data_IF_077216651460
#
_entry.id   IF_077216651460
#
_cell.length_a   1.000
_cell.length_b   1.000
_cell.length_c   1.000
_cell.angle_alpha   90.00
_cell.angle_beta   90.00
_cell.angle_gamma   90.00
#
_symmetry.space_group_name_H-M   'P 1'
#
loop_
_entity.id
_entity.type
_entity.pdbx_description
1 polymer ?
#
# COMPACT_ATOMS: atom_id res chain seq x y z
N UNK A 1 46.66 7.77 -78.87
CA UNK A 1 47.77 9.18 -79.20
C UNK A 1 47.59 10.30 -78.58
N UNK A 2 48.16 11.22 -77.77
CA UNK A 2 49.75 10.37 -77.58
C UNK A 2 50.11 11.99 -76.56
N UNK A 3 50.81 11.96 -75.63
CA UNK A 3 51.55 13.25 -74.88
C UNK A 3 51.58 14.28 -74.07
N UNK A 4 51.30 14.39 -73.14
CA UNK A 4 52.02 15.61 -72.68
C UNK A 4 53.57 15.67 -72.48
N UNK A 5 54.02 16.69 -72.29
CA UNK A 5 54.57 17.18 -71.46
C UNK A 5 54.63 18.78 -71.30
N UNK A 6 54.39 18.99 -70.37
CA UNK A 6 55.59 19.71 -69.07
C UNK A 6 56.56 20.71 -69.01
N UNK A 7 56.37 21.48 -68.36
CA UNK A 7 57.38 23.09 -67.86
C UNK A 7 57.93 23.89 -68.28
N UNK A 8 57.98 25.42 -68.38
CA UNK A 8 58.26 25.88 -66.52
C UNK A 8 58.36 27.65 -66.96
N UNK A 9 58.11 28.46 -65.72
CA UNK A 9 58.41 29.45 -65.52
C UNK A 9 58.12 30.95 -66.10
N UNK A 10 57.32 31.47 -65.52
CA UNK A 10 57.17 33.07 -66.07
C UNK A 10 57.14 34.02 -65.17
N UNK A 11 57.54 34.52 -63.86
CA UNK A 11 57.01 35.65 -63.01
C UNK A 11 56.28 36.81 -63.75
N UNK A 12 55.27 37.33 -63.33
CA UNK A 12 54.81 38.92 -63.18
C UNK A 12 54.13 39.65 -61.91
N UNK A 13 54.90 40.35 -61.89
CA UNK A 13 54.51 41.44 -60.45
C UNK A 13 53.30 42.31 -60.80
N UNK A 14 52.13 41.79 -60.18
CA UNK A 14 51.14 42.74 -60.23
C UNK A 14 50.65 43.15 -58.73
N UNK A 15 51.12 44.61 -58.54
CA UNK A 15 50.46 45.35 -57.39
C UNK A 15 49.24 45.30 -56.85
N UNK A 16 49.02 44.35 -55.98
CA UNK A 16 47.87 44.89 -54.77
C UNK A 16 47.53 45.28 -53.70
N UNK A 17 47.71 47.22 -53.82
CA UNK A 17 47.63 47.85 -52.63
C UNK A 17 46.55 47.54 -51.81
N UNK A 18 46.72 46.81 -51.06
CA UNK A 18 45.68 47.11 -49.61
C UNK A 18 45.58 48.04 -48.73
N UNK A 19 44.66 48.90 -49.04
CA UNK A 19 43.95 50.00 -48.03
C UNK A 19 43.49 49.43 -46.67
N UNK A 20 44.39 49.29 -46.27
CA UNK A 20 43.81 48.84 -44.85
C UNK A 20 42.82 50.16 -43.82
N UNK A 21 41.52 50.06 -44.57
CA UNK A 21 40.50 50.46 -43.38
C UNK A 21 40.50 49.94 -42.43
N UNK A 22 41.17 50.91 -41.30
CA UNK A 22 40.36 50.90 -39.94
C UNK A 22 39.10 50.55 -39.62
N UNK A 23 38.52 49.77 -39.87
CA UNK A 23 36.60 50.05 -39.10
C UNK A 23 36.64 49.22 -38.05
N UNK A 24 36.82 50.24 -36.99
CA UNK A 24 36.00 49.82 -35.46
C UNK A 24 36.58 48.55 -34.73
N UNK A 25 37.66 48.38 -34.40
CA UNK A 25 38.22 46.94 -33.47
C UNK A 25 37.12 46.17 -32.60
N UNK A 26 36.32 47.26 -32.13
CA UNK A 26 34.96 46.92 -31.17
C UNK A 26 33.86 45.88 -31.41
N UNK A 27 33.55 45.89 -33.25
CA UNK A 27 32.63 45.66 -33.68
C UNK A 27 33.03 43.87 -33.83
N UNK A 28 34.09 43.81 -34.18
CA UNK A 28 34.33 42.40 -34.57
C UNK A 28 34.75 41.52 -33.69
N UNK A 29 35.36 42.17 -32.13
CA UNK A 29 35.35 41.27 -31.05
C UNK A 29 33.64 41.34 -29.99
N UNK A 30 33.35 42.36 -30.34
CA UNK A 30 31.42 41.85 -30.08
C UNK A 30 31.17 40.76 -30.82
N UNK A 31 31.01 40.27 -31.74
CA UNK A 31 30.86 39.27 -33.06
C UNK A 31 31.34 38.58 -32.48
N UNK A 32 32.57 38.47 -32.67
CA UNK A 32 33.32 37.30 -31.74
C UNK A 32 32.84 36.68 -30.65
N UNK A 33 32.53 36.99 -29.82
CA UNK A 33 32.00 37.35 -28.03
C UNK A 33 30.23 36.78 -28.20
N UNK A 34 29.46 37.61 -29.36
CA UNK A 34 28.47 36.76 -29.52
C UNK A 34 28.23 35.48 -30.07
N UNK A 35 28.71 35.16 -31.29
CA UNK A 35 29.73 34.01 -31.62
C UNK A 35 29.41 32.78 -30.59
N UNK A 36 30.44 32.86 -29.88
CA UNK A 36 30.79 31.96 -28.24
C UNK A 36 29.73 31.74 -27.82
N UNK A 37 28.81 32.92 -27.67
CA UNK A 37 27.69 32.58 -26.29
C UNK A 37 26.36 31.93 -27.36
N UNK A 38 26.47 32.13 -28.52
CA UNK A 38 25.26 31.24 -29.02
C UNK A 38 25.85 30.10 -29.17
N UNK A 39 27.27 29.83 -29.55
CA UNK A 39 27.38 28.44 -29.72
C UNK A 39 27.34 27.82 -28.90
N UNK A 40 27.56 28.01 -27.50
CA UNK A 40 27.59 27.53 -26.32
C UNK A 40 26.13 27.15 -25.63
N UNK A 41 25.07 28.13 -26.28
CA UNK A 41 23.81 27.97 -25.91
C UNK A 41 23.16 27.13 -26.78
N UNK A 42 23.49 27.10 -27.94
CA UNK A 42 23.23 25.52 -29.19
C UNK A 42 23.74 24.38 -28.66
N UNK A 43 25.01 24.29 -27.79
CA UNK A 43 25.59 23.08 -27.45
C UNK A 43 25.01 22.85 -25.62
N UNK A 44 24.35 23.59 -25.10
CA UNK A 44 23.72 23.71 -24.16
C UNK A 44 22.23 22.96 -24.10
N UNK A 45 21.86 23.81 -25.45
CA UNK A 45 20.23 23.51 -25.74
C UNK A 45 20.69 21.52 -26.13
N UNK A 46 21.34 21.42 -27.09
CA UNK A 46 21.51 19.61 -27.48
C UNK A 46 21.89 18.60 -26.77
N UNK A 47 22.85 19.37 -25.21
CA UNK A 47 23.05 18.56 -24.23
C UNK A 47 21.94 18.50 -23.18
N UNK A 48 20.97 19.28 -23.13
CA UNK A 48 20.09 19.47 -22.44
C UNK A 48 19.19 17.76 -22.42
N UNK A 49 18.40 17.55 -23.60
CA UNK A 49 18.13 16.30 -23.83
C UNK A 49 18.54 15.08 -23.11
N UNK A 50 20.58 14.96 -23.83
CA UNK A 50 20.58 13.90 -22.98
C UNK A 50 21.04 14.08 -21.68
N UNK A 51 20.81 14.82 -20.91
CA UNK A 51 20.77 15.13 -19.35
C UNK A 51 19.68 14.50 -18.92
N UNK A 52 18.73 14.76 -19.56
CA UNK A 52 17.47 14.56 -19.13
C UNK A 52 17.40 13.05 -19.50
N UNK A 53 18.02 11.94 -20.39
CA UNK A 53 17.98 10.88 -20.97
C UNK A 53 18.53 10.11 -19.78
N UNK A 54 20.33 10.68 -19.68
CA UNK A 54 20.66 10.15 -18.38
C UNK A 54 20.14 10.29 -17.23
N UNK A 55 19.59 11.38 -16.63
CA UNK A 55 18.88 11.53 -15.23
C UNK A 55 17.19 10.85 -15.21
N UNK A 56 16.78 10.21 -16.53
CA UNK A 56 15.27 9.21 -16.60
C UNK A 56 15.82 7.78 -16.63
N UNK A 57 17.56 7.68 -17.36
CA UNK A 57 18.07 6.23 -17.35
C UNK A 57 18.65 6.14 -15.68
N UNK A 58 19.47 7.12 -15.02
CA UNK A 58 20.07 6.96 -13.76
C UNK A 58 18.91 7.02 -13.06
N UNK A 59 17.64 7.12 -12.88
CA UNK A 59 16.20 6.56 -12.57
C UNK A 59 15.27 5.46 -12.72
N UNK A 60 15.41 5.10 -13.68
CA UNK A 60 15.05 3.84 -14.06
C UNK A 60 16.46 2.64 -14.23
N UNK A 61 17.86 3.11 -13.58
CA UNK A 61 18.46 1.96 -12.87
C UNK A 61 18.44 2.07 -11.40
N UNK A 62 18.10 3.39 -10.81
CA UNK A 62 17.98 3.22 -9.17
C UNK A 62 16.71 2.61 -8.29
N UNK A 63 16.19 1.39 -9.31
CA UNK A 63 15.70 0.50 -8.78
C UNK A 63 16.64 -0.59 -7.96
N UNK A 64 17.68 -0.14 -6.71
CA UNK A 64 18.31 -0.82 -6.03
C UNK A 64 18.34 -2.09 -6.02
N UNK A 65 18.89 -2.54 -5.92
CA UNK A 65 19.46 -3.83 -5.91
C UNK A 65 19.01 -4.21 -4.84
N UNK A 66 17.94 -4.17 -3.97
CA UNK A 66 17.76 -4.68 -2.80
C UNK A 66 17.99 -6.15 -2.83
N UNK A 67 19.43 -6.49 -2.17
CA UNK A 67 19.89 -8.07 -2.24
C UNK A 67 18.25 -8.32 -0.92
N UNK A 68 17.80 -9.30 -0.68
CA UNK A 68 16.38 -9.73 0.12
C UNK A 68 17.36 -9.41 1.65
N UNK A 69 16.97 -9.01 2.42
CA UNK A 69 17.30 -8.27 3.48
C UNK A 69 16.78 -9.69 4.17
N UNK A 70 17.28 -10.92 4.74
CA UNK A 70 16.85 -11.73 5.12
C UNK A 70 16.82 -11.51 6.80
N UNK A 71 15.99 -10.82 7.31
CA UNK A 71 16.01 -10.26 8.62
C UNK A 71 16.96 -11.43 9.54
N UNK A 72 17.66 -10.77 10.78
CA UNK A 72 18.18 -11.63 11.60
C UNK A 72 17.18 -11.86 12.71
N UNK A 73 17.17 -13.08 12.85
CA UNK A 73 16.26 -13.88 13.81
C UNK A 73 16.61 -13.41 15.72
N UNK A 74 15.18 -12.60 15.74
CA UNK A 74 14.94 -11.99 17.06
C UNK A 74 15.27 -10.53 16.52
N UNK A 75 15.38 -9.45 16.09
CA UNK A 75 14.93 -8.15 15.96
C UNK A 75 13.53 -7.96 16.10
N UNK A 76 13.26 -6.95 16.86
CA UNK A 76 11.76 -6.18 17.10
C UNK A 76 11.40 -5.50 16.33
N UNK A 77 10.92 -5.85 15.01
CA UNK A 77 10.88 -4.58 14.17
C UNK A 77 9.64 -3.84 14.14
N UNK A 78 8.95 -4.10 15.49
CA UNK A 78 7.88 -2.67 15.97
C UNK A 78 8.56 -2.47 17.51
N UNK A 79 9.49 -2.37 18.20
CA UNK A 79 10.14 -1.66 19.07
C UNK A 79 10.19 -0.54 19.05
N UNK A 80 10.23 0.35 18.08
CA UNK A 80 10.50 1.49 17.81
C UNK A 80 9.06 2.14 17.68
N UNK A 81 7.99 1.28 17.05
CA UNK A 81 6.85 1.83 17.14
C UNK A 81 6.36 3.06 18.30
N UNK A 82 6.06 3.83 18.02
CA UNK A 82 5.13 4.90 19.83
C UNK A 82 4.30 4.00 20.40
N UNK A 83 4.33 3.34 21.57
CA UNK A 83 3.68 3.02 22.53
C UNK A 83 3.86 1.05 22.66
N UNK A 84 4.67 0.95 21.90
CA UNK A 84 5.77 -0.71 22.00
C UNK A 84 5.62 -1.10 23.61
N UNK A 85 6.47 -0.26 24.26
CA UNK A 85 6.41 -0.64 25.57
C UNK A 85 5.22 -0.06 26.06
N UNK A 86 4.29 0.53 26.57
CA UNK A 86 3.01 0.74 26.91
C UNK A 86 1.65 -0.30 27.00
N UNK A 87 1.95 -0.64 24.96
CA UNK A 87 0.93 -1.82 24.96
C UNK A 87 1.27 -3.07 25.46
N UNK A 88 2.67 -3.36 25.51
CA UNK A 88 3.24 -4.66 25.50
C UNK A 88 3.10 -5.70 24.65
N UNK A 89 3.17 -5.25 23.06
CA UNK A 89 2.91 -5.65 22.14
C UNK A 89 4.44 -6.14 21.55
N UNK A 90 4.76 -6.87 20.64
CA UNK A 90 6.60 -6.87 20.38
C UNK A 90 6.34 -8.28 19.07
N UNK A 91 7.36 -8.18 18.37
CA UNK A 91 7.37 -8.89 17.54
C UNK A 91 7.07 -10.08 17.56
N UNK A 92 7.16 -10.82 18.42
CA UNK A 92 7.45 -12.34 19.10
C UNK A 92 5.92 -12.65 19.65
N UNK A 93 5.07 -11.61 19.71
CA UNK A 93 3.85 -12.03 19.64
C UNK A 93 2.40 -11.98 18.83
N UNK A 94 2.77 -11.31 17.58
CA UNK A 94 2.40 -10.89 16.27
C UNK A 94 2.73 -12.00 14.84
N UNK A 95 4.15 -12.13 15.22
CA UNK A 95 4.77 -13.05 13.79
C UNK A 95 6.44 -13.65 14.51
N UNK A 96 6.58 -14.86 14.28
CA UNK A 96 7.96 -15.44 14.11
C UNK A 96 8.12 -15.86 12.82
N UNK A 97 9.18 -14.47 12.76
CA UNK A 97 10.54 -15.04 11.66
C UNK A 97 10.70 -16.21 11.24
N UNK A 98 10.72 -17.03 9.90
CA UNK A 98 10.83 -17.91 9.84
C UNK A 98 12.19 -18.61 9.44
N UNK A 99 12.86 -20.09 9.82
CA UNK A 99 13.85 -20.24 10.26
C UNK A 99 14.20 -21.92 8.78
N UNK A 100 14.64 -20.77 7.97
CA UNK A 100 15.11 -21.61 6.46
C UNK A 100 14.98 -22.89 7.21
N UNK A 101 14.46 -24.09 6.87
CA UNK A 101 14.92 -25.39 6.69
C UNK A 101 16.28 -25.72 6.21
N UNK A 102 16.15 -25.69 4.86
CA UNK A 102 16.95 -25.80 3.67
C UNK A 102 17.22 -23.81 3.04
N UNK A 103 18.29 -24.03 3.24
CA UNK A 103 18.93 -22.69 2.73
C UNK A 103 18.03 -21.78 1.14
N UNK A 104 18.41 -23.09 0.67
CA UNK A 104 18.08 -22.81 -1.47
C UNK A 104 16.48 -22.81 -1.42
N UNK A 105 16.33 -22.69 -0.28
CA UNK A 105 14.40 -22.61 -0.22
C UNK A 105 13.54 -21.55 0.58
N UNK A 106 12.77 -20.42 -0.23
CA UNK A 106 12.04 -19.70 0.58
C UNK A 106 11.11 -19.93 1.19
N UNK A 107 11.17 -19.50 2.82
CA UNK A 107 10.03 -20.36 3.43
C UNK A 107 8.78 -18.94 3.07
N UNK A 108 8.91 -18.49 2.48
CA UNK A 108 7.90 -17.70 2.05
C UNK A 108 6.90 -17.61 0.82
N UNK A 109 5.72 -17.67 0.85
CA UNK A 109 5.16 -18.10 -0.59
C UNK A 109 5.07 -17.21 -1.84
N UNK A 110 5.30 -17.91 -3.13
CA UNK A 110 5.93 -17.86 -4.12
C UNK A 110 5.07 -16.78 -5.17
N UNK A 111 3.45 -17.20 -4.76
CA UNK A 111 2.41 -16.74 -5.72
C UNK A 111 1.51 -16.02 -4.79
N UNK A 112 0.68 -14.91 -5.61
CA UNK A 112 -0.85 -14.60 -4.80
C UNK A 112 -1.35 -15.83 -3.83
N UNK A 113 -1.68 -17.22 -5.34
CA UNK A 113 -2.90 -18.09 -5.20
C UNK A 113 -2.15 -19.32 -3.69
N UNK A 114 -1.05 -19.46 -4.02
CA UNK A 114 -0.41 -19.67 -2.73
C UNK A 114 0.04 -19.11 -0.89
N UNK A 115 0.05 -17.86 -1.51
CA UNK A 115 -0.12 -17.02 -0.35
C UNK A 115 -1.53 -17.10 0.12
N UNK A 116 -2.32 -16.54 -0.34
CA UNK A 116 -3.82 -16.83 -0.15
C UNK A 116 -4.19 -18.17 0.79
N UNK A 117 -3.92 -19.19 -0.10
CA UNK A 117 -4.36 -20.34 0.49
C UNK A 117 -3.14 -20.65 2.01
N UNK A 118 -2.22 -20.17 2.22
CA UNK A 118 -1.41 -20.51 3.04
C UNK A 118 -1.89 -19.69 4.54
N UNK A 119 -2.68 -18.56 3.98
CA UNK A 119 -2.52 -17.97 5.54
C UNK A 119 -3.93 -17.63 5.48
N UNK A 120 -4.89 -18.24 4.54
CA UNK A 120 -6.51 -18.92 5.47
C UNK A 120 -6.31 -20.11 5.83
N UNK A 121 -5.68 -20.77 5.78
CA UNK A 121 -5.56 -22.47 5.81
C UNK A 121 -4.38 -22.62 6.90
N UNK A 122 -3.77 -21.80 7.19
CA UNK A 122 -2.97 -21.55 8.61
C UNK A 122 -3.23 -21.96 9.59
N UNK A 123 -2.54 -21.35 10.51
CA UNK A 123 -3.16 -21.30 12.48
C UNK A 123 -2.64 -21.00 13.46
N UNK A 124 -2.60 -21.11 14.62
CA UNK A 124 -2.04 -20.80 15.70
C UNK A 124 -1.58 -22.28 16.25
N UNK A 125 -0.12 -22.18 16.99
CA UNK A 125 0.13 -23.52 17.66
C UNK A 125 0.10 -23.49 19.06
N UNK A 126 -1.23 -22.98 19.37
CA UNK A 126 -1.44 -22.82 20.86
C UNK A 126 -2.64 -21.55 20.56
N UNK A 127 -2.53 -21.20 21.97
CA UNK A 127 -3.87 -20.65 22.81
C UNK A 127 -3.08 -18.83 22.30
N UNK A 128 -3.55 -17.62 21.93
CA UNK A 128 -2.61 -16.49 21.84
C UNK A 128 -1.37 -16.53 21.10
N UNK A 129 -1.09 -17.83 20.46
CA UNK A 129 0.30 -18.57 19.71
C UNK A 129 0.50 -16.96 18.04
N UNK A 130 1.61 -16.97 18.01
CA UNK A 130 1.37 -16.37 16.84
C UNK A 130 1.07 -16.93 15.57
N UNK A 131 0.54 -16.50 14.49
CA UNK A 131 -0.24 -16.87 13.20
C UNK A 131 0.99 -17.38 12.45
N UNK A 132 0.60 -18.86 12.20
CA UNK A 132 1.85 -19.29 11.05
C UNK A 132 0.63 -19.97 9.80
N UNK A 133 1.17 -18.89 8.97
CA UNK A 133 0.67 -19.98 7.52
C UNK A 133 0.84 -21.25 6.96
N UNK A 134 -0.17 -21.94 6.48
CA UNK A 134 0.28 -23.60 6.10
C UNK A 134 0.64 -23.60 4.66
N UNK A 135 1.93 -24.39 5.28
CA UNK A 135 3.09 -24.75 4.13
C UNK A 135 4.14 -24.11 3.36
N UNK A 136 3.69 -22.59 3.36
CA UNK A 136 4.82 -21.27 3.07
C UNK A 136 4.10 -20.41 4.32
N UNK A 137 4.74 -19.16 4.39
CA UNK A 137 4.46 -17.89 5.15
C UNK A 137 4.33 -16.46 4.78
N UNK A 138 3.64 -15.95 5.09
CA UNK A 138 4.66 -14.12 4.87
C UNK A 138 5.51 -13.50 5.51
N UNK A 139 5.48 -12.31 4.82
CA UNK A 139 6.45 -11.58 5.31
C UNK A 139 5.83 -10.22 6.53
N UNK A 140 6.48 -10.20 7.39
CA UNK A 140 6.46 -9.14 8.39
C UNK A 140 7.21 -7.71 7.68
N UNK A 141 6.54 -6.86 6.45
CA UNK A 141 7.43 -6.12 6.30
C UNK A 141 7.57 -4.68 7.26
N UNK A 142 8.56 -4.00 6.80
CA UNK A 142 9.18 -2.59 7.76
C UNK A 142 7.99 -1.88 7.00
N UNK A 143 8.12 -0.22 7.81
CA UNK A 143 7.02 0.71 7.10
C UNK A 143 7.70 1.44 5.80
N UNK A 144 9.15 0.99 6.10
CA UNK A 144 9.44 1.09 4.58
C UNK A 144 9.15 0.67 3.86
N UNK A 145 9.24 -0.68 3.53
CA UNK A 145 8.74 -1.81 2.54
C UNK A 145 7.03 -1.65 2.44
N UNK A 146 6.19 -1.44 3.19
CA UNK A 146 4.78 -1.20 3.27
C UNK A 146 4.57 -0.07 1.94
N UNK A 147 5.53 1.16 2.62
CA UNK A 147 5.12 2.40 1.80
C UNK A 147 6.22 2.03 0.34
N UNK A 148 6.81 1.41 0.00
CA UNK A 148 7.17 0.97 -1.54
C UNK A 148 5.79 -0.31 -2.14
N UNK A 149 5.38 -0.51 -1.29
CA UNK A 149 4.46 -1.69 -1.87
C UNK A 149 3.30 -0.75 -2.07
N UNK A 150 3.13 0.23 -1.46
CA UNK A 150 1.45 1.13 -1.63
C UNK A 150 1.95 1.73 -2.93
N UNK A 151 3.23 2.38 -3.00
CA UNK A 151 3.21 3.39 -4.10
C UNK A 151 3.07 2.77 -5.42
N UNK A 152 2.98 1.60 -5.33
CA UNK A 152 2.59 0.93 -6.96
C UNK A 152 0.75 1.17 -7.95
N UNK A 153 0.49 1.46 -6.20
CA UNK A 153 -1.14 1.48 -6.75
C UNK A 153 -1.82 3.04 -6.68
N UNK A 154 -3.16 3.51 -7.15
CA UNK A 154 -3.81 4.70 -7.68
C UNK A 154 -4.04 5.22 -6.41
N UNK A 155 -4.70 3.78 -5.64
CA UNK A 155 -6.05 4.25 -4.36
C UNK A 155 -6.21 2.88 -3.76
N UNK A 156 -6.18 3.03 -2.59
CA UNK A 156 -6.42 1.71 -1.35
C UNK A 156 -7.49 1.41 -0.53
N UNK A 157 -9.29 0.87 -1.07
CA UNK A 157 -9.64 1.21 -0.40
C UNK A 157 -10.40 0.52 0.27
N UNK A 158 -10.57 0.09 1.73
CA UNK A 158 -11.37 -0.74 2.50
C UNK A 158 -12.67 -0.50 2.66
N UNK A 159 -13.65 -1.47 2.31
CA UNK A 159 -14.97 -1.23 2.36
C UNK A 159 -15.83 -2.02 3.25
N UNK A 160 -16.64 -1.70 3.93
CA UNK A 160 -17.32 -3.11 4.86
C UNK A 160 -17.69 -2.31 6.29
N UNK A 161 -17.37 -3.49 7.30
CA UNK A 161 -18.25 -3.93 8.38
C UNK A 161 -16.97 -3.22 9.31
N UNK A 162 -17.31 -3.20 10.68
CA UNK A 162 -16.48 -3.10 11.80
C UNK A 162 -15.09 -4.16 11.69
N UNK A 163 -14.63 -5.37 10.80
CA UNK A 163 -13.77 -6.08 10.61
C UNK A 163 -12.76 -5.49 9.39
N UNK A 164 -13.84 -4.71 8.67
CA UNK A 164 -12.65 -3.89 7.58
C UNK A 164 -12.19 -2.68 8.25
N UNK A 165 -13.34 -1.82 9.20
CA UNK A 165 -12.54 -1.04 10.04
C UNK A 165 -11.16 -1.15 10.96
N UNK A 166 -11.36 -2.28 11.65
CA UNK A 166 -10.42 -2.61 12.90
C UNK A 166 -9.27 -2.77 11.65
N UNK A 167 -9.43 -3.62 10.40
CA UNK A 167 -7.98 -3.56 9.69
C UNK A 167 -7.72 -2.26 9.04
N UNK A 168 -8.33 -1.66 8.80
CA UNK A 168 -7.86 -0.11 8.46
C UNK A 168 -7.18 0.83 9.43
N UNK A 169 -7.87 0.79 10.76
CA UNK A 169 -7.00 0.77 11.90
C UNK A 169 -6.04 0.89 12.38
N UNK A 170 -5.71 -0.95 12.06
CA UNK A 170 -4.04 -1.40 12.22
C UNK A 170 -3.03 -1.02 10.71
N UNK A 171 -4.01 -0.75 9.40
CA UNK A 171 -2.98 -0.31 8.33
C UNK A 171 -2.60 1.20 8.96
N UNK A 172 -3.31 1.75 9.51
CA UNK A 172 -3.22 3.29 9.94
C UNK A 172 -1.99 3.35 11.18
N UNK A 173 -1.62 2.30 11.70
CA UNK A 173 -0.71 2.03 13.13
C UNK A 173 0.39 1.78 12.47
N UNK A 174 0.45 1.05 11.70
CA UNK A 174 1.65 0.56 10.68
C UNK A 174 2.23 1.61 10.04
N UNK A 175 1.36 2.84 9.21
CA UNK A 175 1.93 3.42 8.46
C UNK A 175 2.52 5.10 9.47
N UNK A 176 1.88 4.51 10.54
CA UNK A 176 2.76 5.88 11.52
C UNK A 176 3.30 5.59 12.82
N UNK A 177 3.80 4.13 12.51
CA UNK A 177 4.30 3.58 13.89
C UNK A 177 3.87 4.25 15.18
N UNK A 178 2.43 3.77 15.25
CA UNK A 178 2.40 4.19 16.98
C UNK A 178 0.92 3.12 16.88
N UNK A 179 1.07 2.09 17.88
CA UNK A 179 0.63 1.19 18.66
C UNK A 179 -0.05 2.11 19.70
N UNK A 180 0.19 3.14 20.16
CA UNK A 180 -0.67 3.93 21.15
C UNK A 180 -2.13 4.34 20.75
N UNK A 181 -1.86 4.85 19.68
CA UNK A 181 -3.12 5.32 19.72
C UNK A 181 -3.45 5.72 17.91
N UNK A 182 -1.96 5.39 17.08
CA UNK A 182 -2.02 5.09 15.59
C UNK A 182 -3.47 5.14 14.92
N UNK A 183 -4.30 4.34 15.15
CA UNK A 183 -5.49 4.27 14.48
C UNK A 183 -6.46 5.68 14.89
N UNK A 184 -6.22 6.27 15.60
CA UNK A 184 -7.10 7.52 16.07
C UNK A 184 -6.77 8.58 15.61
N UNK A 185 -7.76 9.76 15.32
CA UNK A 185 -7.48 11.14 15.45
C UNK A 185 -7.09 11.40 16.83
N UNK A 186 -5.64 11.81 17.08
CA UNK A 186 -5.50 12.18 18.05
C UNK A 186 -5.65 13.90 18.80
N UNK A 187 -5.88 14.47 17.54
CA UNK A 187 -5.78 15.92 17.59
C UNK A 187 -7.17 16.50 17.97
N UNK A 188 -7.76 15.65 17.87
CA UNK A 188 -9.48 16.51 18.61
C UNK A 188 -10.08 15.85 19.97
N UNK A 189 -8.68 14.75 20.44
CA UNK A 189 -9.31 13.80 21.67
C UNK A 189 -8.77 14.62 22.71
N UNK A 190 -9.29 15.02 23.65
CA UNK A 190 -9.13 15.49 25.18
C UNK A 190 -7.76 14.65 25.67
N UNK A 191 -6.73 14.70 26.60
CA UNK A 191 -6.17 13.84 26.99
C UNK A 191 -6.50 12.69 28.15
N UNK A 192 -7.75 12.73 28.75
CA UNK A 192 -8.56 12.22 29.37
C UNK A 192 -8.96 10.88 28.01
N UNK A 193 -9.52 11.24 27.32
CA UNK A 193 -9.57 10.28 25.61
C UNK A 193 -8.63 9.48 25.42
N UNK A 194 -7.60 10.15 25.29
CA UNK A 194 -6.24 9.93 25.07
C UNK A 194 -6.09 8.47 25.94
N UNK A 195 -6.00 8.59 26.65
CA UNK A 195 -5.96 7.38 28.17
C UNK A 195 -6.69 6.45 27.99
N UNK A 196 -7.96 6.74 27.84
CA UNK A 196 -9.11 5.95 27.75
C UNK A 196 -8.80 5.22 26.65
N UNK A 197 -8.67 5.52 25.56
CA UNK A 197 -8.96 4.78 24.07
C UNK A 197 -7.15 4.60 23.37
N UNK A 198 -6.03 3.96 24.27
CA UNK A 198 -4.78 3.93 24.11
C UNK A 198 -4.74 2.42 23.67
N UNK A 199 -3.62 1.62 23.00
CA UNK A 199 -3.68 0.23 22.54
C UNK A 199 -4.83 -0.42 22.89
N UNK A 200 -5.08 -1.66 23.07
CA UNK A 200 -6.24 -2.73 22.34
C UNK A 200 -7.05 -1.84 22.56
N UNK A 201 -7.65 -0.53 23.33
CA UNK A 201 -9.34 -0.25 23.73
C UNK A 201 -9.28 1.06 21.88
N UNK A 202 -8.15 1.13 21.79
CA UNK A 202 -8.81 1.54 20.10
C UNK A 202 -9.33 0.43 19.29
N UNK A 203 -9.17 -0.42 19.40
CA UNK A 203 -10.20 -1.22 19.15
C UNK A 203 -11.68 -2.00 19.56
N UNK A 204 -11.37 -2.21 20.79
CA UNK A 204 -12.30 -3.14 21.95
C UNK A 204 -13.20 -2.08 22.56
N UNK A 205 -13.17 -0.65 22.51
CA UNK A 205 -14.10 0.23 23.08
C UNK A 205 -14.36 0.97 21.71
N UNK A 206 -15.61 1.12 21.69
CA UNK A 206 -16.70 1.53 21.14
C UNK A 206 -16.63 3.07 21.23
N UNK A 207 -16.68 3.66 22.28
CA UNK A 207 -16.77 5.01 22.46
C UNK A 207 -15.69 5.60 21.78
N UNK A 208 -14.09 4.98 21.60
CA UNK A 208 -13.26 5.20 21.11
C UNK A 208 -13.54 5.23 19.43
N UNK A 209 -14.09 4.40 18.97
CA UNK A 209 -14.70 4.52 17.46
C UNK A 209 -14.77 5.54 16.55
N UNK A 210 -15.33 6.88 17.56
CA UNK A 210 -15.72 8.44 17.24
C UNK A 210 -14.58 8.88 16.85
N UNK A 211 -12.81 8.18 16.99
CA UNK A 211 -11.94 8.73 16.57
C UNK A 211 -11.16 8.71 15.54
N UNK A 212 -11.83 6.79 15.11
CA UNK A 212 -11.38 6.14 13.79
C UNK A 212 -10.97 7.14 13.34
N UNK A 213 -9.73 6.89 12.43
CA UNK A 213 -8.84 7.90 11.02
C UNK A 213 -9.56 7.04 9.96
N UNK A 214 -10.65 7.77 8.91
CA UNK A 214 -11.39 6.84 7.48
C UNK A 214 -10.53 7.17 6.30
N UNK A 215 -9.60 7.81 6.68
CA UNK A 215 -8.92 8.51 4.84
C UNK A 215 -7.42 9.46 5.44
N UNK A 216 -6.38 9.02 4.38
CA UNK A 216 -5.15 9.74 4.59
C UNK A 216 -5.64 11.62 4.64
N UNK A 217 -6.54 11.83 3.64
CA UNK A 217 -7.05 13.29 4.03
C UNK A 217 -7.28 14.12 5.16
N UNK A 218 -8.34 13.11 6.21
CA UNK A 218 -8.25 13.30 7.62
C UNK A 218 -6.83 13.90 8.44
N UNK A 219 -5.64 13.02 8.00
CA UNK A 219 -4.43 13.25 8.12
C UNK A 219 -3.72 14.00 8.06
N UNK A 220 -3.84 14.44 6.74
CA UNK A 220 -2.69 15.57 5.87
C UNK A 220 -3.65 16.64 6.58
N UNK A 221 -4.53 16.73 6.86
CA UNK A 221 -5.45 18.23 6.87
C UNK A 221 -5.33 18.15 8.41
N UNK A 222 -4.63 17.56 9.45
CA UNK A 222 -4.56 17.84 10.52
C UNK A 222 -2.78 18.28 10.53
N UNK A 223 -2.03 17.82 9.63
CA UNK A 223 -0.48 18.42 9.58
C UNK A 223 -0.32 19.79 9.24
N UNK A 224 -1.10 19.54 8.67
CA UNK A 224 -1.16 21.43 7.80
C UNK A 224 -2.20 22.21 8.94
N UNK A 225 -2.30 22.21 9.80
CA UNK A 225 -2.88 22.86 11.21
C UNK A 225 -2.20 22.97 12.20
N UNK A 226 -0.69 22.54 12.33
CA UNK A 226 0.13 22.65 13.61
C UNK A 226 0.41 21.07 14.12
N UNK A 227 0.75 19.88 13.28
CA UNK A 227 1.40 18.83 13.67
C UNK A 227 1.18 18.59 15.26
N UNK A 228 -0.89 18.01 15.10
CA UNK A 228 -0.64 17.47 16.73
C UNK A 228 -0.77 15.99 16.49
N UNK A 229 -0.33 15.05 16.82
CA UNK A 229 -0.29 13.36 17.11
C UNK A 229 0.94 12.95 15.39
N UNK A 230 0.69 11.65 15.82
CA UNK A 230 1.97 11.28 14.80
C UNK A 230 1.35 10.98 13.17
N UNK A 231 2.30 11.73 12.41
CA UNK A 231 2.13 11.21 10.95
C UNK A 231 2.31 10.46 9.97
N UNK A 232 2.01 10.15 8.98
CA UNK A 232 2.32 8.99 8.38
C UNK A 232 3.73 9.16 7.61
N UNK A 233 4.29 7.77 7.95
CA UNK A 233 5.88 7.86 6.70
C UNK A 233 5.67 7.98 5.60
N UNK A 234 4.15 8.07 4.96
CA UNK A 234 4.25 7.57 3.50
C UNK A 234 2.87 8.30 3.14
N UNK A 235 2.74 9.44 2.32
CA UNK A 235 1.53 10.01 2.39
C UNK A 235 0.74 10.04 1.03
N UNK A 236 1.29 9.57 0.19
CA UNK A 236 1.47 9.53 -1.23
C UNK A 236 0.10 8.77 -1.65
N UNK A 237 0.01 7.78 -1.16
CA UNK A 237 -1.19 6.91 -1.93
C UNK A 237 -2.48 6.94 -1.14
N UNK A 238 -3.20 7.63 -1.66
CA UNK A 238 -4.61 7.71 -1.06
C UNK A 238 -5.18 6.48 -1.19
N UNK A 239 -5.70 6.45 0.01
CA UNK A 239 -6.32 5.24 1.23
C UNK A 239 -7.39 5.51 2.22
N UNK A 240 -8.54 5.27 2.43
CA UNK A 240 -10.02 5.24 2.69
C UNK A 240 -10.85 3.80 2.90
N UNK A 241 -11.27 4.20 4.62
CA UNK A 241 -12.07 3.07 4.79
C UNK A 241 -13.53 3.89 4.55
N UNK A 242 -14.46 3.32 3.81
CA UNK A 242 -15.98 3.29 3.37
C UNK A 242 -16.99 2.42 4.36
N UNK A 243 -17.71 2.85 5.43
CA UNK A 243 -18.59 1.92 6.52
C UNK A 243 -19.88 1.29 5.19
N UNK A 244 -19.61 0.20 5.81
CA UNK A 244 -20.97 -0.57 4.35
C UNK A 244 -21.86 -1.41 6.07
N UNK A 245 -23.00 -0.43 6.31
CA UNK A 245 -23.86 -0.76 7.32
C UNK A 245 -25.33 -1.71 6.96
N UNK A 246 -25.34 -1.51 5.62
CA UNK A 246 -26.20 -2.39 4.76
C UNK A 246 -26.55 -2.50 3.59
N UNK A 247 -27.02 -3.28 2.60
CA UNK A 247 -26.86 -3.89 1.35
C UNK A 247 -28.44 -3.57 1.06
N UNK A 248 -28.82 -2.20 -0.33
CA UNK A 248 -27.54 -1.83 -1.11
C UNK A 248 -26.75 -0.84 0.48
N UNK A 249 -25.09 -0.59 -0.33
CA UNK A 249 -24.36 0.36 0.50
C UNK A 249 -25.12 1.81 0.74
N UNK A 250 -24.66 2.53 1.83
CA UNK A 250 -25.30 3.74 1.94
C UNK A 250 -24.52 4.93 0.17
N UNK A 251 -25.20 5.67 -0.21
CA UNK A 251 -24.87 6.80 -1.23
C UNK A 251 -23.74 7.41 -1.04
N UNK A 252 -23.25 7.88 0.38
CA UNK A 252 -22.03 8.38 0.95
C UNK A 252 -21.00 7.61 0.17
N UNK A 253 -21.14 6.19 0.57
CA UNK A 253 -20.09 5.31 0.37
C UNK A 253 -19.71 5.33 -0.83
N UNK A 254 -20.84 4.68 -1.87
CA UNK A 254 -20.72 4.58 -3.22
C UNK A 254 -20.23 6.05 -3.83
N UNK A 255 -20.77 7.12 -3.16
CA UNK A 255 -20.19 8.54 -4.10
C UNK A 255 -18.47 8.79 -3.58
N UNK A 256 -17.97 8.18 -2.53
CA UNK A 256 -16.80 8.34 -2.06
C UNK A 256 -16.08 7.59 -2.72
N UNK A 257 -16.63 6.47 -3.29
CA UNK A 257 -16.07 4.97 -3.73
C UNK A 257 -15.43 5.65 -5.23
N UNK A 258 -16.60 6.41 -5.75
CA UNK A 258 -16.23 6.82 -7.29
C UNK A 258 -15.25 8.06 -7.40
N UNK A 259 -15.14 8.97 -6.12
CA UNK A 259 -14.20 9.77 -6.24
C UNK A 259 -13.12 9.39 -5.91
N UNK A 260 -12.30 8.41 -5.47
CA UNK A 260 -11.58 7.49 -5.23
C UNK A 260 -11.08 6.52 -6.30
N UNK A 261 -11.90 6.40 -6.94
CA UNK A 261 -11.08 5.15 -7.98
C UNK A 261 -11.59 5.75 -9.46
N UNK A 262 -12.67 6.62 -9.88
CA UNK A 262 -12.74 7.10 -11.35
C UNK A 262 -11.97 8.40 -11.51
N UNK A 263 -11.53 9.25 -10.28
CA UNK A 263 -10.81 10.53 -10.77
C UNK A 263 -9.57 9.96 -10.47
N UNK A 264 -8.68 9.48 -10.94
CA UNK A 264 -7.01 8.95 -10.70
C UNK A 264 -6.40 9.34 -12.29
N UNK A 265 -4.90 9.77 -12.08
CA UNK A 265 -4.46 9.95 -13.34
C UNK A 265 -3.51 9.00 -13.62
N UNK A 266 -3.41 7.92 -13.29
CA UNK A 266 -2.51 6.84 -13.97
C UNK A 266 -3.53 5.25 -14.15
N UNK A 267 -3.83 5.52 -15.18
CA UNK A 267 -5.10 4.14 -15.71
C UNK A 267 -4.33 3.31 -15.11
N UNK A 268 -2.72 2.69 -15.62
CA UNK A 268 -2.29 1.82 -15.58
C UNK A 268 -1.78 1.25 -14.02
N UNK A 269 -1.94 1.93 -13.17
CA UNK A 269 -1.88 1.62 -11.93
C UNK A 269 -2.82 1.15 -11.12
N UNK A 270 -3.09 -0.29 -10.49
CA UNK A 270 -4.31 -1.04 -10.17
C UNK A 270 -4.90 0.17 -8.75
N UNK A 271 -6.04 -0.53 -8.35
CA UNK A 271 -6.93 0.29 -7.42
C UNK A 271 -7.26 -0.67 -6.56
N UNK A 272 -6.77 -1.77 -5.64
CA UNK A 272 -7.48 -2.58 -4.93
C UNK A 272 -8.47 -2.11 -3.73
N UNK A 273 -9.79 -3.21 -3.84
CA UNK A 273 -10.21 -2.88 -2.79
C UNK A 273 -10.53 -3.94 -2.36
N UNK A 274 -10.58 -4.14 -0.39
CA UNK A 274 -10.75 -4.77 0.20
C UNK A 274 -12.23 -4.96 0.68
N UNK A 275 -12.79 -6.10 0.85
CA UNK A 275 -14.41 -5.79 1.22
C UNK A 275 -14.61 -6.92 2.63
N UNK A 276 -14.84 -6.46 3.50
CA UNK A 276 -15.94 -7.26 4.38
C UNK A 276 -17.28 -6.94 4.67
N UNK A 277 -18.00 -8.08 4.22
CA UNK A 277 -19.59 -7.73 4.60
C UNK A 277 -19.89 -9.07 5.42
N UNK A 278 -20.06 -9.40 6.61
CA UNK A 278 -20.77 -10.63 6.68
C UNK A 278 -20.83 -10.15 8.25
N UNK A 279 -20.32 -9.59 9.33
CA UNK A 279 -20.61 -9.35 10.60
C UNK A 279 -21.94 -8.61 10.87
N UNK A 280 -22.38 -7.51 10.00
CA UNK A 280 -23.35 -6.73 9.79
C UNK A 280 -24.97 -6.98 9.19
N UNK A 281 -24.58 -8.13 8.20
CA UNK A 281 -25.51 -8.72 8.07
C UNK A 281 -25.73 -10.34 8.58
N UNK A 282 -25.26 -10.75 9.64
CA UNK A 282 -25.18 -11.77 10.66
C UNK A 282 -25.06 -13.39 9.23
N UNK A 283 -24.32 -12.79 8.45
CA UNK A 283 -23.56 -13.63 7.80
C UNK A 283 -24.68 -14.44 6.83
N UNK A 284 -25.92 -13.80 6.28
CA UNK A 284 -26.86 -14.01 4.93
C UNK A 284 -25.80 -13.99 3.82
N UNK A 285 -25.91 -15.17 3.10
CA UNK A 285 -25.29 -15.73 1.41
C UNK A 285 -26.14 -14.56 0.62
N UNK A 286 -27.92 -14.52 0.51
CA UNK A 286 -28.53 -13.65 -0.49
C UNK A 286 -28.08 -12.28 -0.31
N UNK A 287 -27.73 -11.35 0.92
CA UNK A 287 -27.25 -10.42 0.89
C UNK A 287 -25.96 -10.42 0.84
N UNK A 288 -25.33 -10.87 0.92
CA UNK A 288 -24.08 -11.00 0.65
C UNK A 288 -23.61 -11.22 -1.47
N UNK A 289 -24.49 -11.79 -1.34
CA UNK A 289 -24.55 -11.97 -3.11
C UNK A 289 -24.54 -10.80 -3.83
N UNK A 290 -25.93 -9.98 -3.10
CA UNK A 290 -26.18 -8.52 -3.61
C UNK A 290 -25.31 -7.45 -3.62
N UNK A 291 -24.46 -7.96 -1.76
CA UNK A 291 -23.02 -6.76 -1.88
C UNK A 291 -22.00 -7.15 -2.91
N UNK A 292 -21.36 -8.65 -3.18
CA UNK A 292 -20.92 -8.60 -4.11
C UNK A 292 -21.18 -8.29 -5.51
N UNK A 293 -22.33 -8.13 -5.78
CA UNK A 293 -23.01 -7.25 -7.10
C UNK A 293 -22.96 -6.13 -7.19
N UNK A 294 -22.88 -5.39 -6.12
CA UNK A 294 -22.92 -3.95 -6.08
C UNK A 294 -21.74 -3.64 -6.30
N UNK A 295 -20.68 -3.72 -5.74
CA UNK A 295 -19.29 -3.53 -5.72
C UNK A 295 -18.41 -4.02 -7.00
N UNK A 296 -18.53 -5.15 -7.52
CA UNK A 296 -18.85 -5.47 -8.85
C UNK A 296 -18.93 -4.65 -10.03
N UNK A 297 -20.26 -4.27 -10.03
CA UNK A 297 -20.63 -3.08 -10.76
C UNK A 297 -20.20 -2.23 -10.77
N UNK A 298 -19.72 -1.44 -9.55
CA UNK A 298 -18.83 0.07 -9.25
C UNK A 298 -17.86 -0.20 -9.78
N UNK A 299 -16.68 -1.29 -9.39
CA UNK A 299 -15.79 -1.39 -9.71
C UNK A 299 -15.69 -1.51 -11.54
N UNK A 300 -16.38 -2.11 -11.91
CA UNK A 300 -16.02 -2.40 -13.53
C UNK A 300 -16.64 -0.86 -14.48
N UNK A 301 -17.34 -0.53 -13.98
CA UNK A 301 -17.95 0.66 -13.85
C UNK A 301 -16.94 2.06 -13.92
N UNK A 302 -15.69 1.43 -13.39
CA UNK A 302 -14.23 2.23 -13.08
C UNK A 302 -13.38 2.46 -14.37
N UNK A 303 -13.97 1.30 -15.06
CA UNK A 303 -12.92 0.86 -16.64
C UNK A 303 -11.61 1.38 -16.30
N UNK A 304 -11.12 0.44 -15.29
CA UNK A 304 -9.89 0.35 -14.82
C UNK A 304 -9.37 -0.75 -14.32
N UNK A 305 -8.31 -1.41 -13.81
CA UNK A 305 -7.92 -3.03 -13.50
C UNK A 305 -8.12 -2.51 -11.64
N UNK A 306 -9.19 -3.07 -11.11
CA UNK A 306 -9.51 -2.89 -9.77
C UNK A 306 -9.55 -4.32 -9.19
N UNK A 307 -8.14 -4.89 -8.43
CA UNK A 307 -8.28 -6.37 -8.02
C UNK A 307 -8.61 -5.85 -6.34
N UNK A 308 -10.10 -7.13 -6.48
CA UNK A 308 -11.20 -7.40 -5.59
C UNK A 308 -10.62 -8.34 -4.22
N UNK A 309 -10.60 -8.21 -3.39
CA UNK A 309 -10.30 -9.42 -2.06
C UNK A 309 -11.52 -9.31 -1.08
N UNK A 310 -12.11 -10.13 -1.00
CA UNK A 310 -13.00 -10.43 0.30
C UNK A 310 -12.56 -11.41 1.34
N UNK A 311 -12.79 -10.42 2.56
CA UNK A 311 -12.48 -10.85 4.09
C UNK A 311 -13.63 -12.13 4.58
N UNK A 312 -13.28 -13.37 4.38
CA UNK A 312 -13.72 -13.59 5.40
C UNK A 312 -13.96 -13.51 6.83
N UNK A 313 -15.27 -14.01 7.35
CA UNK A 313 -15.08 -13.67 8.86
C UNK A 313 -14.33 -14.31 9.81
N UNK A 314 -14.25 -13.60 10.93
CA UNK A 314 -13.64 -14.19 12.27
C UNK A 314 -14.39 -15.22 12.90
N UNK A 315 -13.41 -15.90 13.38
CA UNK A 315 -14.03 -17.14 14.18
C UNK A 315 -14.64 -16.06 15.62
N UNK A 316 -15.82 -17.38 16.43
CA UNK A 316 -16.12 -16.50 17.68
C UNK A 316 -15.31 -17.30 19.17
N UNK A 317 -14.69 -16.23 19.60
CA UNK A 317 -14.09 -16.64 20.42
C UNK A 317 -15.10 -17.69 21.63
N UNK A 318 -14.09 -18.21 22.54
CA UNK A 318 -15.15 -18.72 23.54
C UNK A 318 -16.36 -18.18 24.22
N UNK A 319 -16.09 -16.93 25.08
CA UNK A 319 -16.60 -16.31 25.75
C UNK A 319 -17.86 -15.68 24.96
N UNK A 320 -18.23 -16.23 24.03
CA UNK A 320 -19.50 -15.58 22.93
C UNK A 320 -20.27 -16.36 23.66
N UNK A 321 -21.48 -15.65 24.41
CA UNK A 321 -22.49 -16.03 25.02
C UNK A 321 -23.58 -17.48 24.24
N UNK A 322 -23.19 -18.67 24.91
CA UNK A 322 -23.95 -19.74 24.15
C UNK A 322 -25.46 -19.64 24.13
N UNK A 323 -25.98 -18.75 24.27
CA UNK A 323 -27.41 -18.99 24.23
C UNK A 323 -27.77 -18.82 22.43
N UNK A 324 -26.93 -18.28 21.43
CA UNK A 324 -27.34 -17.51 19.86
C UNK A 324 -27.80 -18.95 19.25
N UNK A 325 -28.50 -18.48 18.36
CA UNK A 325 -29.04 -19.67 17.36
C UNK A 325 -27.79 -20.56 16.42
N UNK A 326 -28.12 -21.64 16.18
CA UNK A 326 -26.65 -22.22 15.20
C UNK A 326 -25.64 -21.17 14.39
N UNK A 327 -26.84 -20.35 13.34
CA UNK A 327 -26.41 -19.53 12.37
C UNK A 327 -24.85 -18.50 13.19
N UNK A 328 -25.35 -18.49 14.44
CA UNK A 328 -24.34 -17.73 15.32
C UNK A 328 -23.39 -18.44 15.75
N UNK A 329 -23.10 -19.45 15.35
CA UNK A 329 -21.67 -20.68 15.65
C UNK A 329 -20.49 -20.55 15.31
N UNK A 330 -19.74 -20.83 15.69
CA UNK A 330 -18.00 -21.31 14.97
C UNK A 330 -18.47 -22.14 13.35
N UNK A 331 -19.79 -23.35 14.00
CA UNK A 331 -19.71 -23.88 12.86
C UNK A 331 -20.55 -23.80 11.54
N UNK A 332 -21.60 -22.80 12.13
CA UNK A 332 -22.43 -21.72 10.77
C UNK A 332 -21.76 -20.52 10.11
N UNK A 333 -20.60 -20.23 10.77
CA UNK A 333 -19.30 -19.20 10.15
C UNK A 333 -18.82 -20.02 9.01
N UNK A 334 -18.51 -21.28 9.41
CA UNK A 334 -17.73 -22.23 8.90
C UNK A 334 -18.31 -22.49 7.12
N UNK A 335 -20.00 -22.90 7.50
CA UNK A 335 -20.68 -23.25 6.41
C UNK A 335 -20.85 -22.16 5.40
N UNK A 336 -21.30 -20.89 6.16
CA UNK A 336 -21.41 -19.70 5.35
C UNK A 336 -19.91 -19.30 4.67
N UNK A 337 -19.17 -19.63 4.94
CA UNK A 337 -17.51 -19.28 4.21
C UNK A 337 -17.48 -20.62 3.14
N UNK A 338 -17.59 -21.65 3.71
CA UNK A 338 -17.73 -22.96 1.96
C UNK A 338 -18.78 -22.48 1.08
N UNK A 339 -20.06 -21.43 1.78
CA UNK A 339 -21.16 -21.53 0.63
C UNK A 339 -20.53 -20.10 -0.52
N UNK A 340 -19.97 -19.11 0.26
CA UNK A 340 -20.03 -18.32 -0.75
C UNK A 340 -18.66 -17.85 -1.12
N UNK A 341 -17.58 -18.53 -0.84
CA UNK A 341 -16.67 -19.06 -1.52
C UNK A 341 -16.16 -19.22 -2.82
N UNK A 342 -17.08 -20.10 -3.56
CA UNK A 342 -17.40 -20.23 -5.05
C UNK A 342 -18.11 -18.89 -5.43
N UNK A 343 -18.68 -17.93 -4.54
CA UNK A 343 -20.06 -17.28 -5.22
C UNK A 343 -19.20 -15.53 -5.07
N UNK A 344 -17.80 -15.56 -4.64
CA UNK A 344 -16.97 -14.65 -4.98
C UNK A 344 -15.95 -14.84 -5.54
N UNK A 345 -15.57 -15.88 -6.13
CA UNK A 345 -14.28 -16.51 -7.25
C UNK A 345 -15.24 -16.32 -8.35
N UNK A 346 -16.27 -16.70 -8.31
CA UNK A 346 -17.32 -16.36 -9.70
C UNK A 346 -17.07 -14.83 -10.36
N UNK A 347 -16.99 -13.82 -9.09
CA UNK A 347 -16.75 -12.34 -9.29
C UNK A 347 -15.75 -11.71 -9.65
N UNK A 348 -14.66 -12.61 -9.61
CA UNK A 348 -13.20 -12.58 -9.68
C UNK A 348 -13.21 -11.96 -8.55
N UNK A 349 -13.13 -12.17 -6.79
CA UNK A 349 -12.90 -11.81 -5.59
C UNK A 349 -11.71 -12.67 -5.31
N UNK A 350 -10.41 -12.56 -4.93
CA UNK A 350 -9.62 -13.13 -4.15
C UNK A 350 -10.18 -13.27 -2.36
N UNK A 351 -10.05 -14.57 -2.10
CA UNK A 351 -10.74 -14.96 -0.74
C UNK A 351 -9.55 -14.98 0.19
N UNK A 352 -9.80 -14.16 1.50
CA UNK A 352 -8.57 -13.88 2.62
C UNK A 352 -9.80 -14.86 3.71
N UNK A 353 -9.11 -16.29 4.07
CA UNK A 353 -10.45 -16.68 5.51
C UNK A 353 -9.33 -15.99 6.82
N UNK A 354 -10.50 -14.98 7.46
CA UNK A 354 -9.67 -14.70 8.71
C UNK A 354 -10.05 -16.24 10.17
N UNK A 355 -11.10 -16.78 9.59
CA UNK A 355 -11.46 -17.61 10.87
C UNK A 355 -10.22 -18.69 11.53
N UNK A 356 -9.49 -18.73 10.99
CA UNK A 356 -7.96 -19.71 11.39
C UNK A 356 -7.46 -18.66 12.36
N UNK A 357 -7.44 -17.61 11.91
CA UNK A 357 -6.64 -16.22 12.59
C UNK A 357 -6.97 -16.49 13.85
N UNK A 358 -8.44 -16.54 13.83
CA UNK A 358 -9.38 -16.59 15.42
C UNK A 358 -9.74 -17.34 16.35
N UNK A 359 -9.81 -18.10 15.60
CA UNK A 359 -10.53 -19.59 16.13
C UNK A 359 -9.31 -20.15 17.68
N UNK A 360 -8.22 -19.53 17.90
CA UNK A 360 -7.41 -19.74 18.93
C UNK A 360 -6.93 -18.86 19.44
N UNK A 361 -7.57 -17.70 19.23
CA UNK A 361 -7.30 -16.43 20.00
C UNK A 361 -8.38 -15.37 21.20
N UNK A 362 -7.93 -15.15 21.89
CA UNK A 362 -8.12 -14.75 23.29
C UNK A 362 -9.54 -13.53 22.52
N UNK A 363 -10.54 -13.42 23.17
CA UNK A 363 -11.30 -12.11 23.19
C UNK A 363 -12.18 -11.74 24.32
N UNK A 364 -12.27 -10.74 24.91
CA UNK A 364 -13.21 -10.18 26.14
C UNK A 364 -14.37 -10.41 25.97
N UNK A 365 -15.28 -10.48 24.63
CA UNK A 365 -16.48 -10.69 24.33
C UNK A 365 -16.77 -11.44 23.28
N UNK A 366 -16.40 -12.48 22.97
CA UNK A 366 -16.21 -13.65 21.92
C UNK A 366 -16.14 -13.04 20.31
N UNK A 367 -16.13 -11.63 19.94
CA UNK A 367 -16.51 -11.41 18.71
C UNK A 367 -15.39 -10.20 18.27
N UNK A 368 -14.95 -9.31 19.20
CA UNK A 368 -14.41 -8.00 18.68
C UNK A 368 -12.84 -8.57 19.47
N UNK A 369 -11.75 -8.05 18.36
CA UNK A 369 -10.59 -8.80 18.84
C UNK A 369 -9.43 -7.39 18.63
N UNK A 370 -8.64 -7.47 19.85
CA UNK A 370 -7.45 -6.51 19.75
C UNK A 370 -6.56 -6.28 18.82
N UNK A 371 -5.65 -5.15 19.25
CA UNK A 371 -4.26 -4.49 18.46
C UNK A 371 -3.55 -5.77 17.56
N UNK A 372 -3.26 -6.65 18.39
CA UNK A 372 -2.52 -7.75 17.93
C UNK A 372 -3.19 -8.96 16.79
N UNK A 373 -4.41 -8.45 16.85
CA UNK A 373 -5.12 -9.30 15.71
C UNK A 373 -5.22 -8.65 14.67
N UNK A 374 -4.97 -7.70 14.68
CA UNK A 374 -5.66 -6.13 13.66
C UNK A 374 -4.67 -5.94 12.77
N UNK A 375 -3.28 -5.73 13.68
CA UNK A 375 -1.99 -5.63 13.21
C UNK A 375 -1.26 -6.92 12.27
N UNK A 376 -1.55 -8.06 12.44
CA UNK A 376 -1.76 -9.51 12.03
C UNK A 376 -2.72 -9.40 10.59
N UNK A 377 -4.05 -9.32 10.82
CA UNK A 377 -4.77 -9.03 9.42
C UNK A 377 -4.36 -7.83 8.40
N UNK A 378 -4.11 -6.96 8.96
CA UNK A 378 -3.35 -5.81 7.71
C UNK A 378 -2.01 -6.04 7.82
N UNK A 379 -1.03 -6.83 8.20
CA UNK A 379 0.10 -7.25 7.54
C UNK A 379 -0.03 -8.56 6.63
N UNK A 380 -1.55 -9.51 6.25
CA UNK A 380 -1.81 -10.73 5.56
C UNK A 380 -2.34 -9.66 4.23
N UNK A 381 -3.00 -8.24 4.27
CA UNK A 381 -3.58 -7.81 3.23
C UNK A 381 -2.49 -7.02 2.61
N UNK A 382 -1.58 -6.21 3.48
CA UNK A 382 -0.06 -6.06 2.65
C UNK A 382 1.09 -7.03 1.73
N UNK A 383 0.49 -8.54 2.76
CA UNK A 383 1.03 -9.21 1.87
C UNK A 383 0.22 -9.88 0.25
N UNK A 384 -0.93 -9.80 0.58
CA UNK A 384 -1.93 -9.78 -0.91
C UNK A 384 -1.28 -8.35 -1.68
N UNK A 385 -1.18 -7.17 -1.15
CA UNK A 385 -1.43 -6.31 -1.90
C UNK A 385 0.89 -6.77 -2.51
N UNK A 386 1.21 -7.07 -1.98
CA UNK A 386 2.50 -7.35 -2.38
C UNK A 386 2.37 -8.14 -3.80
N UNK A 387 1.77 -9.12 -3.81
CA UNK A 387 1.95 -9.69 -4.76
C UNK A 387 0.54 -9.69 -5.78
N UNK A 388 0.25 -8.24 -5.78
CA UNK A 388 -0.82 -7.74 -7.19
C UNK A 388 0.17 -7.33 -8.36
N UNK A 389 -0.17 -7.78 -8.92
CA UNK A 389 0.29 -7.79 -10.73
C UNK A 389 0.13 -6.35 -11.18
N UNK A 390 0.91 -5.72 -11.09
CA UNK A 390 1.01 -4.10 -11.68
C UNK A 390 1.06 -4.00 -13.71
N UNK A 391 -0.20 -3.64 -14.10
CA UNK A 391 0.00 -3.80 -15.33
C UNK A 391 0.78 -3.15 -16.26
#
# INVERSE_FOLDING_TARGET
MGLAPQFAIGASWASIKMEKSMGSSRASVFRAILAILVSCFVVYLLLLPIFYLFHTIANLTSHAHHKPFFHKVGEDEIKHFAGSRDCGITQADIYLAPWPINPNVSPFCKNRMTLLEAISGGGRHGFDEPYVGKGCTYRWFTTQEICIILERFNAIVFVGDEVAQSIYAAFNILLREDLALGSLQQWIMTEEERMKCKCDNQFINSECQRYAIKSIDEVRKNEASGRKGSPYLCERIPHAYLPVESVPAPAASQTLFKDLMYSKPNPWQPSPVILSIGHGSLFDVPNMTLALDEWTSLATGAERNIPMLLLGPLAFGPNKNAGIAPENSNFGLWHYLEQMSPIAKERHFDILSLYNLTLQASTADGEHFGERIALVEAMMIINWLSKLETS
#
